data_IF_523597438325
#
_entry.id   IF_523597438325
#
_cell.length_a   1.000
_cell.length_b   1.000
_cell.length_c   1.000
_cell.angle_alpha   90.00
_cell.angle_beta   90.00
_cell.angle_gamma   90.00
#
_symmetry.space_group_name_H-M   'P 1'
#
loop_
_entity.id
_entity.type
_entity.pdbx_description
1 polymer ?
#
# COMPACT_ATOMS: atom_id res chain seq x y z
N UNK A 1 35.22 -26.16 21.39
CA UNK A 1 33.79 -25.29 20.92
C UNK A 1 34.24 -23.65 20.73
N UNK A 2 34.17 -23.43 19.39
CA UNK A 2 34.37 -22.04 19.30
C UNK A 2 33.01 -21.16 19.55
N UNK A 3 32.83 -20.34 19.95
CA UNK A 3 32.03 -19.02 20.10
C UNK A 3 32.22 -18.19 19.00
N UNK A 4 31.40 -17.68 18.04
CA UNK A 4 31.15 -16.80 17.19
C UNK A 4 30.54 -16.17 17.50
N UNK A 5 30.36 -14.25 17.47
CA UNK A 5 29.70 -13.20 18.40
C UNK A 5 28.61 -13.23 16.45
N UNK A 6 27.49 -12.84 16.56
CA UNK A 6 26.65 -12.37 15.98
C UNK A 6 26.54 -10.68 15.50
N UNK A 7 26.81 -11.05 14.20
CA UNK A 7 26.79 -9.34 13.96
C UNK A 7 25.65 -8.84 14.06
N UNK A 8 25.11 -8.48 14.41
CA UNK A 8 23.56 -7.35 14.47
C UNK A 8 23.89 -5.95 13.69
N UNK A 9 23.43 -6.08 12.32
CA UNK A 9 22.93 -5.31 11.29
C UNK A 9 22.12 -5.12 11.48
N UNK A 10 21.72 -3.42 11.90
CA UNK A 10 21.21 -2.68 11.81
C UNK A 10 20.07 -2.69 10.30
N UNK A 11 19.22 -3.63 10.64
CA UNK A 11 17.85 -2.74 8.98
C UNK A 11 17.14 -1.77 9.64
N UNK A 12 17.24 -0.70 8.70
CA UNK A 12 16.52 0.29 9.59
C UNK A 12 15.10 -0.17 9.39
N UNK A 13 13.91 0.07 9.68
CA UNK A 13 12.36 -0.34 10.03
C UNK A 13 12.14 1.29 9.34
N UNK A 14 11.72 0.99 8.17
CA UNK A 14 10.97 2.49 7.20
C UNK A 14 9.65 1.87 7.95
N UNK A 15 9.29 3.06 9.28
CA UNK A 15 8.24 3.19 9.74
C UNK A 15 7.68 4.15 8.99
N UNK A 16 6.53 3.90 8.00
CA UNK A 16 5.55 4.66 7.06
C UNK A 16 4.73 5.19 7.91
N UNK A 17 5.16 6.62 8.48
CA UNK A 17 4.39 7.51 9.33
C UNK A 17 2.72 7.54 8.90
N UNK A 18 1.86 7.04 9.49
CA UNK A 18 0.59 7.41 9.58
C UNK A 18 0.08 9.24 9.59
N UNK A 19 0.07 9.55 8.44
CA UNK A 19 -0.75 11.44 8.67
C UNK A 19 -1.90 11.32 8.23
N UNK A 20 -2.56 11.33 9.88
CA UNK A 20 -3.98 11.26 9.82
C UNK A 20 -4.18 13.21 9.44
N UNK A 21 -4.78 13.23 8.59
CA UNK A 21 -4.86 14.53 7.95
C UNK A 21 -6.05 15.30 8.66
N UNK A 22 -5.66 16.82 9.62
CA UNK A 22 -6.80 16.93 10.46
C UNK A 22 -7.14 18.26 9.69
N UNK A 23 -8.32 18.36 9.37
CA UNK A 23 -9.50 19.25 8.77
C UNK A 23 -9.18 20.57 9.89
N UNK A 24 -8.67 21.62 9.32
CA UNK A 24 -8.47 23.16 9.87
C UNK A 24 -10.11 23.67 10.42
N UNK A 25 -10.81 23.72 11.13
CA UNK A 25 -11.93 24.73 11.57
C UNK A 25 -11.07 26.17 11.61
N UNK A 26 -11.75 27.05 10.48
CA UNK A 26 -10.80 28.43 10.25
C UNK A 26 -12.18 29.42 11.23
N UNK A 27 -11.72 29.09 12.21
CA UNK A 27 -12.55 30.92 13.16
C UNK A 27 -12.08 31.87 12.31
N UNK A 28 -13.28 32.69 11.68
CA UNK A 28 -13.00 33.81 11.61
C UNK A 28 -12.69 35.02 13.04
N UNK A 29 -11.42 35.20 12.17
CA UNK A 29 -10.81 36.85 12.70
C UNK A 29 -10.75 37.83 12.22
N UNK A 30 -11.43 39.01 11.80
CA UNK A 30 -11.58 40.16 11.17
C UNK A 30 -10.45 40.81 12.25
N UNK A 31 -9.13 41.32 11.24
CA UNK A 31 -8.26 42.17 11.83
C UNK A 31 -8.04 43.58 10.75
N UNK A 32 -8.68 44.44 11.18
CA UNK A 32 -8.42 45.56 10.43
C UNK A 32 -6.64 46.02 10.21
N UNK A 33 -6.48 46.62 8.76
CA UNK A 33 -5.39 46.28 8.03
C UNK A 33 -4.96 48.10 8.18
N UNK A 34 -4.02 48.28 8.99
CA UNK A 34 -3.56 49.89 8.87
C UNK A 34 -2.80 49.88 7.43
N UNK A 35 -2.72 50.66 6.36
CA UNK A 35 -1.51 50.38 5.73
C UNK A 35 -0.19 50.56 5.77
N UNK A 36 0.26 49.69 5.21
CA UNK A 36 2.09 49.40 5.41
C UNK A 36 2.72 50.13 4.39
N UNK A 37 3.88 50.85 4.51
CA UNK A 37 4.74 51.67 3.79
C UNK A 37 5.39 50.92 2.72
N UNK A 38 5.06 51.69 1.60
CA UNK A 38 5.81 51.20 0.00
C UNK A 38 7.33 51.06 -0.21
N UNK A 39 7.95 50.50 0.53
CA UNK A 39 9.48 50.03 -0.17
C UNK A 39 9.74 49.89 -1.54
N UNK A 40 10.27 50.13 -2.13
CA UNK A 40 10.83 50.61 -4.03
C UNK A 40 11.36 49.33 -3.78
N UNK A 41 10.96 48.53 -4.91
CA UNK A 41 11.23 47.22 -5.50
C UNK A 41 12.74 46.59 -5.62
N UNK A 42 12.72 46.02 -5.13
CA UNK A 42 14.41 45.08 -5.79
C UNK A 42 14.23 44.42 -7.08
N UNK A 43 15.09 44.56 -8.46
CA UNK A 43 14.86 43.28 -9.49
C UNK A 43 14.82 41.88 -8.92
N UNK A 44 13.79 41.67 -9.46
CA UNK A 44 13.72 40.18 -8.97
C UNK A 44 15.14 39.42 -9.97
N UNK A 45 15.69 38.50 -8.84
CA UNK A 45 16.17 37.55 -9.69
C UNK A 45 15.03 36.38 -10.41
N UNK A 46 15.25 35.90 -11.62
CA UNK A 46 14.25 35.41 -12.11
C UNK A 46 14.93 33.75 -11.45
N UNK A 47 14.32 33.35 -10.45
CA UNK A 47 14.42 32.16 -9.89
C UNK A 47 13.60 31.59 -10.81
N UNK A 48 14.70 31.15 -11.89
CA UNK A 48 14.62 29.58 -12.36
C UNK A 48 14.07 28.02 -11.80
N UNK A 49 13.07 27.88 -10.88
CA UNK A 49 12.37 26.87 -10.46
C UNK A 49 12.87 25.35 -11.78
N UNK A 50 13.98 24.42 -11.12
CA UNK A 50 13.65 23.19 -12.26
C UNK A 50 12.35 22.98 -12.43
N UNK A 51 11.63 22.47 -13.24
CA UNK A 51 10.60 21.60 -14.21
C UNK A 51 9.92 20.87 -12.56
N UNK A 52 9.02 21.17 -12.39
CA UNK A 52 8.48 20.17 -11.10
C UNK A 52 8.60 18.50 -11.88
N UNK A 53 9.23 17.97 -11.85
CA UNK A 53 9.35 16.37 -12.24
C UNK A 53 7.81 16.46 -11.88
N UNK A 54 6.99 15.95 -13.12
CA UNK A 54 5.82 14.95 -12.78
C UNK A 54 5.61 13.91 -12.06
N UNK A 55 5.48 13.62 -10.97
CA UNK A 55 5.50 13.11 -10.44
C UNK A 55 4.85 11.07 -10.63
N UNK A 56 5.63 10.05 -11.30
CA UNK A 56 4.91 8.97 -12.01
C UNK A 56 3.88 8.75 -11.33
N UNK A 57 2.49 8.68 -12.12
CA UNK A 57 1.41 8.32 -11.39
C UNK A 57 0.89 7.10 -11.89
N UNK A 58 0.51 5.45 -11.22
CA UNK A 58 -0.13 4.31 -11.90
C UNK A 58 -1.46 4.53 -12.00
N UNK A 59 -2.08 5.85 -11.56
CA UNK A 59 -3.76 5.97 -11.69
C UNK A 59 -3.53 5.91 -12.96
N UNK A 60 -4.84 5.25 -13.42
CA UNK A 60 -5.67 6.33 -14.71
C UNK A 60 -7.12 6.30 -14.60
N UNK A 61 -7.88 7.36 -14.59
CA UNK A 61 -9.44 7.19 -14.43
C UNK A 61 -9.53 6.21 -12.98
N UNK A 62 -10.48 5.17 -13.53
CA UNK A 62 -11.08 3.95 -12.16
C UNK A 62 -9.68 2.91 -11.90
N UNK A 63 -8.36 3.32 -12.31
CA UNK A 63 -7.78 2.22 -12.56
C UNK A 63 -6.67 2.22 -12.06
N UNK A 64 -5.51 1.62 -11.30
CA UNK A 64 -4.53 1.65 -11.44
C UNK A 64 -3.13 0.06 -11.71
N UNK A 65 -2.51 1.06 -12.55
CA UNK A 65 -1.32 -0.10 -12.81
C UNK A 65 0.00 0.27 -12.08
N UNK A 66 0.71 -0.20 -11.46
CA UNK A 66 1.71 -0.50 -10.25
C UNK A 66 3.09 -0.66 -11.54
N UNK A 67 3.75 0.68 -11.27
CA UNK A 67 4.67 0.81 -12.60
C UNK A 67 5.71 -0.23 -12.53
N UNK A 68 6.73 -1.05 -11.70
CA UNK A 68 7.54 -1.63 -11.13
C UNK A 68 6.90 -3.17 -11.53
N UNK A 69 5.82 -3.56 -11.65
CA UNK A 69 5.76 -4.89 -11.75
C UNK A 69 4.86 -5.33 -12.43
N UNK A 70 3.64 -4.01 -12.68
CA UNK A 70 2.48 -4.12 -13.44
C UNK A 70 1.67 -5.07 -12.97
N UNK A 71 1.10 -5.06 -11.44
CA UNK A 71 -0.19 -5.44 -10.47
C UNK A 71 -0.99 -4.13 -11.28
N UNK A 72 -2.26 -4.80 -11.28
CA UNK A 72 -3.28 -3.45 -11.77
C UNK A 72 -4.75 -3.84 -10.91
N UNK A 73 -5.67 -2.86 -10.56
CA UNK A 73 -6.34 -3.34 -10.16
C UNK A 73 -7.51 -2.07 -10.59
N UNK A 74 -8.67 -2.24 -11.19
CA UNK A 74 -9.26 -1.74 -11.18
C UNK A 74 -10.47 -1.29 -9.97
N UNK A 75 -11.69 -0.16 -10.19
CA UNK A 75 -12.35 -0.07 -8.84
C UNK A 75 -14.15 0.63 -9.61
N UNK A 76 -14.89 0.73 -8.51
CA UNK A 76 -16.05 1.79 -8.84
C UNK A 76 -15.91 2.85 -8.66
N UNK A 77 -15.75 4.10 -8.73
CA UNK A 77 -15.31 5.16 -8.34
C UNK A 77 -16.40 6.11 -7.59
N UNK A 78 -17.58 4.67 -7.61
CA UNK A 78 -18.96 5.52 -6.79
C UNK A 78 -18.90 5.18 -5.48
N UNK A 79 -17.81 4.25 -4.73
CA UNK A 79 -17.34 3.21 -3.83
C UNK A 79 -16.38 3.74 -3.62
N UNK A 80 -15.37 3.88 -4.19
CA UNK A 80 -13.85 3.99 -3.89
C UNK A 80 -13.27 5.30 -4.36
N UNK A 81 -12.89 6.22 -3.31
CA UNK A 81 -11.84 7.08 -3.46
C UNK A 81 -10.55 6.94 -3.41
N UNK A 82 -9.38 7.11 -4.08
CA UNK A 82 -7.68 7.14 -3.98
C UNK A 82 -7.80 8.07 -2.77
N UNK A 83 -7.03 7.64 -1.82
CA UNK A 83 -6.27 8.32 -0.75
C UNK A 83 -4.79 8.72 -0.91
N UNK A 84 -4.22 7.86 -1.56
CA UNK A 84 -2.70 8.18 -1.80
C UNK A 84 -2.38 7.23 -2.49
N UNK A 85 -1.17 7.64 -3.42
CA UNK A 85 -0.19 6.55 -4.10
C UNK A 85 1.39 6.82 -3.97
N UNK A 86 1.96 5.91 -4.18
CA UNK A 86 3.73 6.24 -3.80
C UNK A 86 4.03 4.73 -4.25
N UNK A 87 5.39 5.66 -5.46
CA UNK A 87 6.11 4.99 -5.90
C UNK A 87 7.34 5.71 -6.44
N UNK A 88 8.09 4.24 -6.16
CA UNK A 88 9.71 4.46 -5.70
C UNK A 88 10.72 3.27 -6.34
N UNK A 89 11.41 3.06 -6.28
CA UNK A 89 12.67 1.97 -6.97
C UNK A 89 12.24 1.14 -6.14
N UNK A 90 11.64 0.02 -6.64
CA UNK A 90 11.21 -0.88 -5.84
C UNK A 90 10.32 -0.96 -4.58
N UNK A 91 9.06 0.26 -4.93
CA UNK A 91 7.92 -0.14 -4.05
C UNK A 91 6.89 0.67 -5.38
N UNK A 92 5.60 0.03 -5.19
CA UNK A 92 4.75 0.60 -5.64
C UNK A 92 3.16 0.03 -4.46
N UNK A 93 2.61 1.63 -3.92
CA UNK A 93 1.70 1.17 -3.05
C UNK A 93 0.53 2.02 -3.88
N UNK A 94 -0.58 1.71 -3.62
CA UNK A 94 -1.82 2.04 -3.81
C UNK A 94 -2.59 1.93 -2.49
N UNK A 95 -3.00 3.37 -1.91
CA UNK A 95 -4.15 3.76 -0.65
C UNK A 95 -5.70 4.16 -1.31
N UNK A 96 -6.88 2.77 -1.30
CA UNK A 96 -7.72 3.35 -1.79
C UNK A 96 -8.97 3.33 -0.91
N UNK A 97 -9.66 3.91 -0.52
CA UNK A 97 -10.82 3.68 0.69
C UNK A 97 -11.99 4.33 0.07
N UNK A 98 -13.35 4.29 1.31
CA UNK A 98 -14.26 4.32 1.87
C UNK A 98 -14.24 5.34 2.97
N UNK A 99 -15.56 5.88 3.08
CA UNK A 99 -15.51 6.18 4.65
C UNK A 99 -15.63 5.44 5.40
N UNK A 100 -15.16 4.22 5.58
CA UNK A 100 -15.87 3.41 6.59
C UNK A 100 -14.13 2.41 6.38
N UNK A 101 -13.52 2.36 5.44
CA UNK A 101 -12.62 1.35 5.48
C UNK A 101 -11.39 1.87 4.66
N UNK A 102 -10.10 1.33 4.52
CA UNK A 102 -8.95 1.79 3.62
C UNK A 102 -8.49 0.22 3.20
N UNK A 103 -8.16 0.05 2.22
CA UNK A 103 -7.27 -0.87 1.40
C UNK A 103 -5.94 -0.10 1.30
N UNK A 104 -4.78 -1.04 1.41
CA UNK A 104 -3.45 -0.97 0.98
C UNK A 104 -2.76 -2.27 0.14
N UNK A 105 -2.94 -1.80 -1.10
CA UNK A 105 -2.27 -2.35 -2.04
C UNK A 105 -0.46 -2.12 -2.41
N UNK A 106 0.15 -2.98 -1.93
CA UNK A 106 1.54 -2.49 -1.93
C UNK A 106 2.30 -3.91 -2.46
N UNK A 107 3.05 -3.70 -3.37
CA UNK A 107 4.05 -4.43 -4.68
C UNK A 107 5.49 -4.07 -4.08
N UNK A 108 6.54 -4.61 -3.40
CA UNK A 108 7.29 -4.70 -3.01
C UNK A 108 8.47 -5.49 -3.20
N UNK A 109 10.47 -5.34 -3.37
CA UNK A 109 11.00 -6.41 -3.93
C UNK A 109 11.72 -7.04 -2.78
N UNK A 110 10.50 -7.77 -1.86
CA UNK A 110 11.43 -8.32 -0.39
C UNK A 110 11.02 -9.54 -0.74
N UNK A 111 11.63 -10.46 0.26
CA UNK A 111 10.99 -11.53 0.65
C UNK A 111 11.44 -12.89 -0.41
N UNK A 112 12.01 -12.81 -1.57
CA UNK A 112 12.25 -13.40 -2.26
C UNK A 112 11.04 -13.75 -3.30
N UNK A 113 10.34 -12.54 -3.29
CA UNK A 113 8.85 -13.26 -3.64
C UNK A 113 8.11 -14.51 -2.77
N UNK A 114 8.38 -14.60 -1.79
CA UNK A 114 8.14 -15.41 -1.03
C UNK A 114 6.79 -15.11 0.30
N UNK A 115 5.73 -15.45 -0.26
CA UNK A 115 4.30 -14.90 0.37
C UNK A 115 3.90 -15.44 1.81
N UNK A 116 4.73 -16.83 1.96
CA UNK A 116 4.66 -17.01 3.21
C UNK A 116 5.22 -16.49 4.52
N UNK A 117 6.35 -16.01 3.95
CA UNK A 117 7.34 -14.98 4.27
C UNK A 117 6.81 -13.50 4.59
N UNK A 118 6.53 -13.37 3.46
CA UNK A 118 5.78 -11.92 3.83
C UNK A 118 4.46 -11.85 5.14
N UNK A 119 3.88 -12.70 4.85
CA UNK A 119 2.56 -12.67 5.78
C UNK A 119 3.03 -13.27 7.14
N UNK A 120 4.20 -13.67 7.43
CA UNK A 120 4.85 -13.81 8.68
C UNK A 120 5.38 -12.25 9.16
N UNK A 121 6.09 -11.89 8.14
CA UNK A 121 6.19 -10.82 8.70
C UNK A 121 5.43 -9.06 9.04
N UNK A 122 3.94 -9.18 8.05
CA UNK A 122 2.81 -8.68 8.30
C UNK A 122 2.47 -8.86 10.21
N UNK A 123 2.24 -9.82 10.00
CA UNK A 123 1.44 -11.02 11.01
C UNK A 123 2.35 -10.12 12.41
N UNK A 124 3.89 -10.64 12.09
CA UNK A 124 4.51 -9.39 13.43
C UNK A 124 4.75 -8.19 13.02
N UNK A 125 4.67 -7.10 12.53
CA UNK A 125 4.36 -5.94 12.39
C UNK A 125 3.52 -5.39 12.65
N UNK A 126 1.82 -6.29 12.45
CA UNK A 126 1.04 -5.56 13.38
C UNK A 126 0.96 -5.63 14.66
N UNK A 127 1.71 -6.60 14.91
CA UNK A 127 1.92 -6.73 16.95
C UNK A 127 3.00 -5.27 17.29
N UNK A 128 3.47 -4.82 16.38
CA UNK A 128 4.65 -3.57 16.91
C UNK A 128 4.10 -2.31 16.88
N UNK A 129 3.02 -2.20 15.87
CA UNK A 129 2.42 -1.18 15.87
C UNK A 129 2.58 -0.47 17.00
N UNK A 130 2.64 1.36 17.06
CA UNK A 130 2.37 1.95 18.34
C UNK A 130 0.95 2.11 18.37
N UNK A 131 0.52 2.03 19.61
CA UNK A 131 -0.60 1.91 20.22
C UNK A 131 -1.67 0.84 20.40
N UNK A 132 -0.90 -0.35 19.45
CA UNK A 132 -1.75 -1.51 19.49
C UNK A 132 -1.44 -2.57 21.20
N UNK A 133 -2.01 -3.21 21.32
CA UNK A 133 -2.40 -3.90 22.65
C UNK A 133 -2.95 -4.84 22.39
N UNK A 134 -3.45 -5.50 21.65
CA UNK A 134 -3.81 -6.91 21.55
C UNK A 134 -4.05 -7.01 19.76
N UNK A 135 -3.58 -8.54 19.50
CA UNK A 135 -3.74 -8.47 17.78
C UNK A 135 -4.47 -10.14 18.44
N UNK A 136 -5.38 -10.57 17.48
CA UNK A 136 -6.11 -11.92 17.39
C UNK A 136 -6.67 -12.32 16.33
N UNK A 137 -5.99 -13.07 15.76
CA UNK A 137 -5.89 -14.00 14.77
C UNK A 137 -8.11 -14.58 14.94
N UNK A 138 -8.38 -14.43 13.67
CA UNK A 138 -10.54 -14.29 13.68
C UNK A 138 -10.25 -15.62 12.60
N UNK A 139 -9.53 -16.92 12.76
CA UNK A 139 -9.42 -17.62 12.05
C UNK A 139 -10.61 -18.56 11.73
N UNK A 140 -11.03 -19.09 10.94
CA UNK A 140 -12.67 -19.83 10.41
C UNK A 140 -13.46 -18.84 9.79
N UNK A 141 -13.33 -17.70 9.84
CA UNK A 141 -14.25 -16.65 9.34
C UNK A 141 -14.06 -16.24 7.86
N UNK A 142 -14.98 -15.98 6.89
CA UNK A 142 -14.47 -16.02 5.48
C UNK A 142 -14.00 -14.64 5.33
N UNK A 143 -12.90 -15.06 4.44
CA UNK A 143 -11.89 -14.06 3.80
C UNK A 143 -12.58 -13.23 2.89
N UNK A 144 -11.97 -12.11 1.82
CA UNK A 144 -12.56 -11.37 1.57
C UNK A 144 -12.17 -12.09 -0.30
N UNK A 145 -11.09 -13.10 -0.30
CA UNK A 145 -10.69 -13.54 -1.57
C UNK A 145 -10.80 -15.15 -1.69
N UNK A 146 -11.62 -16.13 -1.96
CA UNK A 146 -11.47 -17.26 -2.15
C UNK A 146 -9.99 -18.08 -2.35
N UNK A 147 -9.84 -19.33 -1.53
CA UNK A 147 -8.71 -19.97 -1.26
C UNK A 147 -8.14 -20.46 -2.71
N UNK A 148 -8.21 -20.51 -3.59
CA UNK A 148 -8.31 -20.55 -5.20
C UNK A 148 -7.79 -19.21 -6.07
N UNK A 149 -7.65 -18.52 -5.19
CA UNK A 149 -7.17 -17.18 -6.19
C UNK A 149 -6.23 -16.24 -4.80
N UNK A 150 -6.17 -16.49 -3.70
CA UNK A 150 -5.51 -15.64 -2.70
C UNK A 150 -4.29 -16.29 -2.42
N UNK A 151 -3.30 -15.60 -2.02
CA UNK A 151 -2.27 -16.14 -1.15
C UNK A 151 -2.40 -16.63 0.20
N UNK A 152 -1.26 -16.56 0.93
CA UNK A 152 -1.01 -16.46 2.46
C UNK A 152 -1.98 -15.43 2.87
N UNK A 153 -2.89 -15.47 3.51
CA UNK A 153 -4.01 -14.43 4.06
C UNK A 153 -4.64 -15.72 5.57
N UNK A 154 -4.64 -13.75 6.36
CA UNK A 154 -5.64 -14.24 7.72
C UNK A 154 -6.32 -13.06 7.72
N UNK A 155 -7.31 -12.63 8.78
CA UNK A 155 -8.33 -11.77 9.52
C UNK A 155 -7.43 -11.56 11.20
N UNK A 156 -7.33 -10.26 11.78
CA UNK A 156 -6.82 -10.20 12.53
C UNK A 156 -7.83 -8.98 13.34
N UNK A 157 -8.34 -9.23 14.20
CA UNK A 157 -8.96 -8.72 15.25
C UNK A 157 -7.76 -7.76 16.05
N UNK A 158 -8.15 -6.08 15.87
CA UNK A 158 -6.97 -5.35 16.91
C UNK A 158 -7.43 -4.20 17.72
N UNK A 159 -7.28 -4.37 18.60
CA UNK A 159 -7.59 -3.17 20.12
C UNK A 159 -6.00 -2.51 20.04
N UNK A 160 -6.31 -0.42 19.69
CA UNK A 160 -5.22 0.06 19.71
C UNK A 160 -5.96 0.74 20.50
N UNK A 161 -4.88 1.83 20.85
CA UNK A 161 -5.31 3.13 21.46
C UNK A 161 -4.45 4.49 20.92
N UNK A 162 -5.57 5.08 20.40
CA UNK A 162 -5.38 6.82 19.58
C UNK A 162 -4.49 7.48 20.42
N UNK A 163 -4.05 8.86 19.83
CA UNK A 163 -2.96 9.50 20.35
C UNK A 163 -3.65 10.41 21.26
N UNK A 164 -5.31 10.38 20.54
CA UNK A 164 -5.90 10.77 21.91
C UNK A 164 -6.75 10.43 23.04
N UNK A 165 -6.04 8.94 23.30
CA UNK A 165 -6.50 7.97 23.98
C UNK A 165 -7.96 7.12 24.06
N UNK A 166 -8.81 7.40 22.89
CA UNK A 166 -9.42 6.80 22.48
C UNK A 166 -9.40 5.04 22.13
N UNK A 167 -10.13 4.43 21.99
CA UNK A 167 -9.96 3.05 22.24
C UNK A 167 -10.43 2.64 20.92
N UNK A 168 -9.86 1.99 19.66
CA UNK A 168 -9.94 1.62 18.46
C UNK A 168 -9.98 0.02 18.47
N UNK A 169 -10.68 -0.36 18.12
CA UNK A 169 -11.63 -1.47 17.35
C UNK A 169 -11.32 -1.79 16.03
N UNK A 170 -10.68 -2.42 15.44
CA UNK A 170 -10.46 -2.84 14.12
C UNK A 170 -10.39 -4.47 13.82
N UNK A 171 -10.63 -4.07 12.64
CA UNK A 171 -10.54 -5.79 11.83
C UNK A 171 -9.07 -5.33 10.22
N UNK A 172 -8.60 -6.08 10.79
CA UNK A 172 -7.39 -6.08 9.35
C UNK A 172 -7.44 -7.41 8.96
N UNK A 173 -7.47 -7.11 7.15
CA UNK A 173 -7.57 -8.57 6.44
C UNK A 173 -6.09 -8.20 6.19
N UNK A 174 -5.23 -9.23 6.41
CA UNK A 174 -3.77 -9.39 5.14
C UNK A 174 -3.79 -10.55 4.70
N UNK A 175 -3.08 -10.38 3.23
CA UNK A 175 -3.14 -11.34 2.47
C UNK A 175 -1.86 -10.60 1.34
N UNK A 176 -0.36 -12.18 1.48
CA UNK A 176 0.19 -11.66 0.78
C UNK A 176 0.59 -12.70 -0.61
N UNK A 177 0.95 -12.31 -1.94
CA UNK A 177 0.82 -13.12 -2.85
C UNK A 177 2.11 -12.46 -3.57
N UNK A 178 2.75 -13.78 -4.38
CA UNK A 178 3.71 -13.70 -4.76
C UNK A 178 3.80 -12.87 -6.86
N UNK A 179 4.18 -11.81 -6.45
CA UNK A 179 3.93 -11.16 -7.84
C UNK A 179 5.36 -11.62 -8.95
N UNK A 180 6.22 -12.02 -8.78
CA UNK A 180 7.88 -12.10 -9.31
C UNK A 180 8.49 -13.47 -8.65
N UNK A 181 8.48 -14.43 -8.81
CA UNK A 181 9.12 -15.54 -7.59
C UNK A 181 10.54 -15.11 -7.58
N UNK A 182 11.24 -15.19 -6.76
CA UNK A 182 12.60 -14.78 -6.23
C UNK A 182 12.91 -13.57 -6.01
N UNK A 183 12.14 -12.65 -6.71
CA UNK A 183 11.81 -10.88 -6.62
C UNK A 183 10.90 -10.26 -5.70
N UNK A 184 9.73 -10.07 -6.12
CA UNK A 184 8.44 -9.36 -5.72
C UNK A 184 7.38 -10.15 -4.78
N UNK A 185 6.49 -9.01 -3.73
CA UNK A 185 5.28 -9.86 -3.55
C UNK A 185 4.45 -8.46 -3.44
N UNK A 186 3.04 -9.05 -3.41
CA UNK A 186 2.35 -8.34 -3.13
C UNK A 186 1.18 -7.89 -1.97
N UNK A 187 1.54 -7.79 -0.87
CA UNK A 187 0.66 -7.17 0.26
C UNK A 187 -0.52 -6.46 0.07
N UNK A 188 -1.29 -6.99 0.70
CA UNK A 188 -2.75 -6.57 0.77
C UNK A 188 -3.32 -6.50 1.81
N UNK A 189 -3.31 -5.80 2.19
CA UNK A 189 -3.85 -4.83 3.62
C UNK A 189 -5.91 -4.41 3.66
N UNK A 190 -6.49 -4.59 4.39
CA UNK A 190 -7.89 -3.80 4.55
C UNK A 190 -8.34 -3.91 5.93
N UNK A 191 -8.19 -2.82 5.96
CA UNK A 191 -8.55 -1.82 7.68
C UNK A 191 -10.00 -1.40 7.35
N UNK A 192 -10.89 -1.85 8.83
CA UNK A 192 -11.85 -1.53 9.29
C UNK A 192 -12.43 -1.22 10.52
N UNK A 193 -13.72 -0.80 10.69
CA UNK A 193 -13.65 -1.17 12.25
C UNK A 193 -15.46 -1.74 12.70
N UNK A 194 -14.70 -2.56 14.05
CA UNK A 194 -15.44 -4.13 13.87
C UNK A 194 -17.12 -4.02 13.53
N UNK A 195 -17.68 -2.44 13.77
CA UNK A 195 -18.67 -2.57 13.61
C UNK A 195 -19.07 -2.59 12.22
N UNK A 196 -18.51 -2.08 11.13
CA UNK A 196 -18.47 -2.06 9.39
C UNK A 196 -18.03 -3.21 8.82
N UNK A 197 -17.79 -4.24 9.43
CA UNK A 197 -16.70 -5.09 8.41
C UNK A 197 -18.36 -5.97 7.83
N UNK A 198 -18.87 -6.39 8.21
CA UNK A 198 -20.05 -6.74 7.66
C UNK A 198 -20.66 -5.90 6.07
N UNK A 199 -20.25 -4.97 6.52
CA UNK A 199 -21.16 -3.89 5.49
C UNK A 199 -20.63 -3.78 4.41
N UNK A 200 -18.88 -3.18 4.58
CA UNK A 200 -18.14 -3.19 3.93
C UNK A 200 -17.20 -4.34 2.94
N UNK A 201 -17.27 -5.65 3.51
CA UNK A 201 -16.92 -6.93 3.07
C UNK A 201 -17.59 -6.87 1.46
N UNK A 202 -18.64 -7.01 0.95
CA UNK A 202 -18.74 -7.40 -0.45
C UNK A 202 -18.15 -6.18 -2.10
N UNK A 203 -18.12 -4.73 -0.66
CA UNK A 203 -17.34 -3.60 -1.57
C UNK A 203 -15.53 -4.14 -1.70
N UNK A 204 -15.03 -4.54 -0.82
CA UNK A 204 -14.54 -5.28 -0.85
C UNK A 204 -13.54 -6.28 -1.53
N UNK A 205 -14.67 -7.47 -1.63
CA UNK A 205 -14.28 -8.76 -2.19
C UNK A 205 -14.68 -8.75 -3.47
N UNK A 206 -15.47 -7.47 -4.15
CA UNK A 206 -15.74 -6.68 -5.63
C UNK A 206 -14.03 -6.02 -6.04
N UNK A 207 -13.80 -5.45 -4.59
CA UNK A 207 -12.34 -4.51 -5.27
C UNK A 207 -11.03 -5.69 -5.56
N UNK A 208 -11.13 -6.40 -4.45
CA UNK A 208 -9.93 -7.71 -4.54
C UNK A 208 -9.73 -8.43 -5.78
N UNK A 209 -11.19 -8.73 -5.91
CA UNK A 209 -11.47 -9.72 -7.27
C UNK A 209 -11.11 -9.19 -8.53
N UNK A 210 -11.24 -7.61 -8.34
CA UNK A 210 -10.86 -7.16 -9.81
C UNK A 210 -9.09 -6.38 -10.17
N UNK A 211 -8.57 -7.37 -9.16
CA UNK A 211 -6.33 -7.14 -9.10
C UNK A 211 -6.57 -8.26 -10.32
N UNK A 212 -5.42 -7.40 -10.94
CA UNK A 212 -4.60 -8.34 -12.12
C UNK A 212 -3.32 -8.47 -11.61
N UNK A 213 -2.82 -9.93 -11.79
CA UNK A 213 -1.14 -9.85 -11.77
C UNK A 213 -0.71 -10.32 -12.90
N UNK A 214 0.47 -9.58 -13.12
CA UNK A 214 0.80 -9.51 -14.62
C UNK A 214 1.18 -11.09 -14.70
N UNK A 215 1.07 -11.35 -16.20
CA UNK A 215 1.45 -12.43 -16.66
C UNK A 215 2.85 -12.99 -15.89
N UNK A 216 3.10 -14.43 -15.63
CA UNK A 216 4.27 -14.86 -15.32
C UNK A 216 4.56 -15.17 -16.95
N UNK A 217 5.91 -15.02 -17.20
CA UNK A 217 6.93 -15.07 -18.42
C UNK A 217 6.67 -16.70 -18.03
N UNK A 218 6.30 -17.32 -19.28
CA UNK A 218 5.94 -19.14 -19.59
C UNK A 218 7.52 -19.35 -19.62
N UNK A 219 8.02 -20.07 -18.56
CA UNK A 219 9.59 -20.78 -18.51
C UNK A 219 9.41 -21.75 -19.67
N UNK A 220 8.96 -22.52 -20.50
CA UNK A 220 8.17 -23.30 -21.56
C UNK A 220 8.50 -22.03 -23.26
N UNK A 221 8.29 -20.49 -23.33
CA UNK A 221 8.86 -20.29 -24.20
C UNK A 221 10.13 -19.97 -24.42
N UNK A 222 10.76 -21.13 -24.94
CA UNK A 222 12.06 -20.66 -25.68
C UNK A 222 11.68 -20.18 -27.01
N UNK A 223 12.55 -19.10 -27.61
CA UNK A 223 12.47 -18.75 -28.81
C UNK A 223 12.95 -19.92 -29.36
N UNK A 224 11.62 -20.15 -30.78
CA UNK A 224 12.05 -20.85 -31.21
C UNK A 224 13.19 -20.27 -32.44
N UNK A 225 14.17 -21.21 -32.27
CA UNK A 225 15.04 -21.42 -33.07
C UNK A 225 15.07 -20.82 -34.44
N UNK A 226 15.35 -19.90 -35.22
CA UNK A 226 15.61 -19.61 -36.76
C UNK A 226 15.78 -20.99 -37.61
N UNK A 227 13.90 -21.57 -37.89
CA UNK A 227 14.35 -22.56 -39.08
C UNK A 227 15.31 -22.30 -40.03
N UNK A 228 16.82 -22.41 -40.34
CA UNK A 228 17.27 -22.60 -40.82
C UNK A 228 17.17 -22.96 -42.06
N UNK A 229 16.56 -22.50 -43.44
CA UNK A 229 16.41 -22.75 -44.81
C UNK A 229 17.48 -23.33 -45.24
N UNK A 230 17.36 -24.86 -45.85
CA UNK A 230 18.14 -25.34 -46.76
C UNK A 230 18.45 -24.82 -48.02
N UNK A 231 19.75 -24.45 -48.01
CA UNK A 231 19.94 -24.19 -49.73
C UNK A 231 20.20 -25.67 -50.10
N UNK A 232 19.21 -25.45 -51.49
CA UNK A 232 19.23 -25.95 -52.38
C UNK A 232 20.51 -26.07 -53.13
#
# INVERSE_FOLDING_TARGET
>A
MPQTPFSIRHVSTLAMVLFISIAMVTVAGAQSQEPKPVLPATPGAESGAPPLETATTGVSGSSWLGPNWGVGVSWDPSVWTVEGEFIEAGYDGLQIGTPISTVYLETYNRFDGDADACFADAERELGEREGVSEVVPLTGRPLPVPEDARGAAELFGITATLADGALYRGIEYIECRTVVPGEAVLEITWQTVTGAFNEDLPNVETLLAAIVMPERPDPAATPAAPVATPIA
#
